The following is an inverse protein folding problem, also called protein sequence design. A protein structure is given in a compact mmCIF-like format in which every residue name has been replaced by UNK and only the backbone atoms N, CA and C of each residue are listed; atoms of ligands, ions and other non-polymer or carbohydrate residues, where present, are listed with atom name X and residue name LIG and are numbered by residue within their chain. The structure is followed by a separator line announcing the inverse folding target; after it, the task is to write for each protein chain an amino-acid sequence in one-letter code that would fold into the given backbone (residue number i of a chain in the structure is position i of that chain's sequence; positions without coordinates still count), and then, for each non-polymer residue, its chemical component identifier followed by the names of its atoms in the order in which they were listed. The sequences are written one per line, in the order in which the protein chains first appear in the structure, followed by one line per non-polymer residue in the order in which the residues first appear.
data_IF_687677384657
#
_entry.id   IF_687677384657
#
_cell.length_a   1.000
_cell.length_b   1.000
_cell.length_c   1.000
_cell.angle_alpha   90.00
_cell.angle_beta   90.00
_cell.angle_gamma   90.00
#
_symmetry.space_group_name_H-M   'P 1'
#
loop_
_entity.id
_entity.type
_entity.pdbx_description
1 polymer ?
#
# COMPACT_ATOMS: atom_id res chain seq x y z
N UNK A 1 -1.14 23.04 19.12
CA UNK A 1 -1.89 22.08 18.78
C UNK A 1 -2.27 21.44 20.01
N UNK A 2 -3.20 20.65 19.99
CA UNK A 2 -3.18 19.26 21.27
C UNK A 2 -2.26 18.44 21.24
N UNK A 3 -1.08 18.41 21.06
CA UNK A 3 0.06 17.35 20.74
C UNK A 3 -0.05 16.05 21.42
N UNK A 4 -1.23 15.94 22.52
CA UNK A 4 -1.82 14.39 23.05
C UNK A 4 -2.47 13.61 22.12
N UNK A 5 -3.89 14.52 21.51
CA UNK A 5 -4.54 13.49 19.60
C UNK A 5 -3.22 12.97 19.05
N UNK A 6 -2.76 13.14 18.10
CA UNK A 6 -1.09 12.76 17.61
C UNK A 6 -0.52 12.24 17.86
N UNK A 7 0.03 11.91 18.78
CA UNK A 7 0.68 11.33 19.70
C UNK A 7 0.27 10.06 20.17
N UNK A 8 -0.96 10.06 20.58
CA UNK A 8 -2.37 8.97 20.89
C UNK A 8 -2.39 8.32 19.12
N UNK A 9 -2.93 8.63 18.50
CA UNK A 9 -3.09 8.32 16.72
C UNK A 9 -1.87 7.34 16.42
N UNK A 10 -0.38 8.20 16.78
CA UNK A 10 1.02 7.73 16.44
C UNK A 10 1.44 6.65 16.97
N UNK A 11 1.07 6.41 18.69
CA UNK A 11 1.43 5.25 18.89
C UNK A 11 -0.34 4.11 18.97
N UNK A 12 -1.25 4.25 18.33
CA UNK A 12 -1.78 3.38 18.04
C UNK A 12 -1.59 2.84 16.15
N UNK A 13 -0.87 3.96 15.56
CA UNK A 13 -0.71 3.63 14.02
C UNK A 13 0.51 2.23 14.26
N UNK A 14 1.51 3.00 15.27
CA UNK A 14 2.60 1.92 15.60
C UNK A 14 2.45 0.55 16.32
N UNK A 15 1.60 0.26 17.26
CA UNK A 15 0.82 -0.30 17.44
C UNK A 15 0.39 -1.43 16.02
N UNK A 16 -0.39 -1.25 15.33
CA UNK A 16 -0.98 -1.71 14.14
C UNK A 16 0.16 -2.21 13.24
N UNK A 17 1.22 -1.41 12.71
CA UNK A 17 2.09 -1.58 12.20
C UNK A 17 2.94 -2.62 12.97
N UNK A 18 2.63 -2.69 13.77
CA UNK A 18 4.01 -3.76 14.70
C UNK A 18 3.04 -5.35 14.76
N UNK A 19 1.95 -5.12 14.65
CA UNK A 19 0.88 -6.13 14.36
C UNK A 19 0.81 -6.83 13.10
N UNK A 20 0.97 -5.78 11.92
CA UNK A 20 0.98 -6.84 10.52
C UNK A 20 2.29 -6.62 10.42
N UNK A 21 3.56 -6.62 10.92
CA UNK A 21 4.78 -7.09 10.78
C UNK A 21 4.74 -7.66 11.13
N UNK A 22 4.60 -8.48 12.21
CA UNK A 22 5.03 -9.93 13.15
C UNK A 22 3.66 -10.79 12.98
N UNK A 23 2.58 -10.29 12.15
CA UNK A 23 1.68 -11.26 11.34
C UNK A 23 2.83 -11.99 10.15
N UNK A 24 3.02 -10.66 9.19
CA UNK A 24 3.99 -11.12 8.28
C UNK A 24 4.95 -12.09 8.17
N UNK A 25 5.89 -11.47 8.95
CA UNK A 25 7.40 -12.35 9.37
C UNK A 25 6.58 -13.61 9.87
N UNK A 26 5.92 -14.11 10.74
CA UNK A 26 5.52 -15.24 11.28
C UNK A 26 4.96 -16.20 10.94
N UNK A 27 3.72 -15.63 9.34
CA UNK A 27 3.03 -16.56 8.92
C UNK A 27 3.91 -17.67 7.79
N UNK A 28 3.43 -18.87 7.86
CA UNK A 28 2.39 -19.36 8.10
C UNK A 28 1.54 -19.90 9.46
N UNK A 29 2.46 -19.71 10.48
CA UNK A 29 2.11 -20.14 11.81
C UNK A 29 2.28 -21.75 12.08
N UNK A 30 2.98 -22.52 11.08
CA UNK A 30 3.09 -23.91 11.58
C UNK A 30 4.32 -24.13 12.89
N UNK A 31 4.09 -24.21 13.31
CA UNK A 31 4.76 -24.50 14.18
C UNK A 31 5.62 -25.62 14.59
N UNK A 32 6.89 -25.74 14.83
CA UNK A 32 7.60 -27.10 14.95
C UNK A 32 8.41 -26.98 16.34
N UNK A 33 8.55 -28.32 17.17
CA UNK A 33 9.38 -28.48 18.46
C UNK A 33 11.36 -28.82 17.99
N UNK A 34 11.67 -27.55 18.59
CA UNK A 34 13.22 -27.28 17.98
C UNK A 34 14.11 -27.64 19.42
N UNK A 35 14.68 -28.70 20.09
CA UNK A 35 15.07 -28.63 20.90
C UNK A 35 16.77 -27.83 21.13
N UNK A 36 16.58 -27.32 21.87
CA UNK A 36 18.17 -26.58 21.87
C UNK A 36 18.79 -26.57 23.49
N UNK A 37 19.99 -26.56 23.40
CA UNK A 37 20.58 -26.91 24.81
C UNK A 37 20.84 -25.81 25.74
N UNK A 38 21.10 -24.59 24.87
CA UNK A 38 21.10 -23.18 25.86
C UNK A 38 20.58 -21.99 24.51
N UNK A 39 19.65 -21.29 25.29
CA UNK A 39 18.96 -20.30 24.76
C UNK A 39 20.02 -19.29 24.03
N UNK A 40 21.47 -19.34 23.89
CA UNK A 40 22.50 -19.15 23.61
C UNK A 40 22.96 -19.46 22.00
N UNK A 41 22.23 -20.57 21.97
CA UNK A 41 22.66 -21.56 20.82
C UNK A 41 21.51 -21.16 19.54
N UNK A 42 20.53 -20.59 19.87
CA UNK A 42 19.89 -19.68 18.95
C UNK A 42 20.32 -18.96 18.65
N UNK A 43 21.21 -17.93 19.07
CA UNK A 43 22.40 -16.59 18.32
C UNK A 43 23.19 -17.06 17.28
N UNK A 44 23.82 -18.47 17.79
CA UNK A 44 25.25 -18.85 17.32
C UNK A 44 24.64 -19.41 16.18
N UNK A 45 23.39 -20.14 15.71
CA UNK A 45 22.50 -20.95 14.93
C UNK A 45 22.43 -19.68 13.45
N UNK A 46 22.12 -18.59 13.97
CA UNK A 46 21.92 -17.44 12.86
C UNK A 46 22.95 -17.51 12.11
N UNK A 47 23.28 -17.62 10.90
CA UNK A 47 24.26 -17.43 9.77
C UNK A 47 23.70 -16.19 8.65
N UNK A 48 24.50 -16.02 7.92
CA UNK A 48 24.41 -15.05 6.97
C UNK A 48 23.73 -15.93 6.06
N UNK A 49 22.52 -16.08 5.61
CA UNK A 49 21.90 -16.84 4.96
C UNK A 49 21.76 -16.45 3.15
N UNK A 50 21.78 -16.91 2.48
CA UNK A 50 21.49 -16.45 0.61
C UNK A 50 20.35 -16.46 0.71
N UNK A 51 19.87 -14.90 0.84
CA UNK A 51 18.77 -14.53 0.22
C UNK A 51 18.87 -13.38 -0.83
N UNK A 52 17.31 -14.16 -1.66
CA UNK A 52 17.42 -13.85 -3.00
C UNK A 52 17.41 -11.77 -2.71
N UNK A 53 17.62 -11.18 -3.82
CA UNK A 53 17.80 -9.76 -3.68
C UNK A 53 16.30 -9.21 -3.17
N UNK A 54 15.08 -9.79 -4.12
CA UNK A 54 13.35 -9.27 -3.87
C UNK A 54 13.66 -9.79 -2.27
N UNK A 55 13.84 -10.55 -1.62
CA UNK A 55 13.54 -10.87 -0.22
C UNK A 55 14.20 -9.92 0.85
N UNK A 56 15.11 -9.73 0.62
CA UNK A 56 16.05 -8.06 0.92
C UNK A 56 15.43 -7.18 0.53
N UNK A 57 14.80 -6.56 -0.57
CA UNK A 57 14.24 -5.62 -0.47
C UNK A 57 12.74 -5.38 -0.19
N UNK A 58 12.22 -6.74 0.13
CA UNK A 58 10.57 -7.22 0.72
C UNK A 58 10.95 -6.72 2.52
N UNK A 59 12.13 -6.78 2.82
CA UNK A 59 12.55 -6.85 4.34
C UNK A 59 12.67 -5.30 4.74
N UNK A 60 13.49 -4.57 3.88
CA UNK A 60 13.62 -3.29 3.87
C UNK A 60 12.59 -2.37 4.29
N UNK A 61 11.36 -3.03 3.03
CA UNK A 61 10.24 -2.35 2.69
C UNK A 61 8.80 -2.18 3.93
N UNK A 62 9.56 -3.53 4.57
CA UNK A 62 8.27 -4.20 5.83
C UNK A 62 8.92 -3.00 6.78
N UNK A 63 9.58 -2.86 7.18
CA UNK A 63 10.08 -2.08 8.37
C UNK A 63 10.44 -0.77 8.35
N UNK A 64 10.22 0.01 6.75
CA UNK A 64 10.31 0.93 6.70
C UNK A 64 8.90 2.13 7.65
N UNK A 65 8.08 1.75 7.34
CA UNK A 65 6.47 1.77 8.06
C UNK A 65 6.85 1.87 9.52
N UNK A 66 7.68 1.16 10.04
CA UNK A 66 7.73 0.52 11.70
C UNK A 66 8.47 2.00 12.10
N UNK A 67 10.17 2.25 11.62
CA UNK A 67 10.93 3.56 11.63
C UNK A 67 9.92 4.90 11.63
N UNK A 68 9.61 4.90 10.63
CA UNK A 68 9.03 5.89 10.34
C UNK A 68 8.05 6.81 11.35
N UNK A 69 7.30 5.42 11.91
CA UNK A 69 5.88 5.88 13.04
C UNK A 69 6.67 5.99 14.21
N UNK A 70 7.75 5.40 14.53
CA UNK A 70 8.18 5.37 16.13
C UNK A 70 9.13 6.07 16.13
N UNK A 71 9.57 7.46 14.95
CA UNK A 71 10.07 8.43 14.96
C UNK A 71 9.33 9.77 14.81
N UNK A 72 7.98 9.67 14.52
CA UNK A 72 7.10 10.08 15.11
C UNK A 72 6.56 10.20 16.72
N UNK A 73 6.78 8.58 17.27
CA UNK A 73 5.95 8.64 18.36
C UNK A 73 6.89 8.97 19.57
N UNK A 74 8.33 9.63 19.29
CA UNK A 74 9.27 9.58 20.07
C UNK A 74 9.42 11.55 20.35
N UNK A 75 10.16 11.49 21.52
CA UNK A 75 9.92 12.93 22.14
C UNK A 75 10.35 14.05 21.19
N UNK A 76 9.52 15.02 21.14
CA UNK A 76 10.08 16.35 20.43
C UNK A 76 11.05 17.25 20.57
N UNK A 77 11.72 17.43 21.80
CA UNK A 77 13.15 17.40 22.46
C UNK A 77 14.42 16.98 22.07
N UNK A 78 14.07 15.52 21.31
CA UNK A 78 15.22 14.50 20.87
C UNK A 78 15.78 15.31 19.67
N UNK A 79 17.34 14.87 19.44
CA UNK A 79 17.73 15.42 18.32
C UNK A 79 17.84 14.08 17.21
N UNK A 80 17.90 15.15 15.99
CA UNK A 80 17.62 13.61 14.56
C UNK A 80 18.30 12.59 14.96
N UNK A 81 19.77 12.49 15.55
CA UNK A 81 20.75 11.54 15.75
C UNK A 81 20.04 10.68 16.55
N UNK A 82 20.13 11.12 17.96
CA UNK A 82 19.25 10.04 19.32
C UNK A 82 17.74 9.68 18.85
N UNK A 83 16.66 9.87 17.99
CA UNK A 83 16.02 9.31 17.38
C UNK A 83 16.21 8.29 16.62
N UNK A 84 17.66 8.81 15.57
CA UNK A 84 17.86 7.65 14.53
C UNK A 84 18.32 6.45 15.21
N UNK A 85 19.18 6.70 15.90
CA UNK A 85 19.95 5.34 16.63
C UNK A 85 18.80 4.78 17.52
N UNK A 86 17.74 5.21 18.07
CA UNK A 86 17.07 4.81 19.10
C UNK A 86 16.16 4.02 18.25
N UNK A 87 15.87 4.66 17.18
CA UNK A 87 15.16 3.63 15.91
C UNK A 87 15.71 2.24 14.91
N UNK A 88 16.99 2.53 15.31
CA UNK A 88 17.73 1.46 14.53
C UNK A 88 18.18 0.40 15.14
N UNK A 89 17.82 0.49 17.02
CA UNK A 89 18.18 -0.24 17.82
C UNK A 89 17.40 -0.99 17.60
N UNK A 90 15.76 -0.36 18.11
CA UNK A 90 14.89 -0.78 18.29
C UNK A 90 14.22 -1.80 17.21
N UNK A 91 14.46 -1.43 15.49
CA UNK A 91 14.64 -1.80 14.71
C UNK A 91 15.28 -3.35 14.53
N UNK A 92 16.73 -3.40 14.85
CA UNK A 92 17.29 -4.71 15.26
C UNK A 92 16.71 -5.42 15.89
N UNK A 93 16.46 -4.89 17.39
CA UNK A 93 16.02 -6.26 18.42
C UNK A 93 14.35 -6.57 18.46
N UNK A 94 13.41 -5.71 17.68
CA UNK A 94 12.26 -6.49 17.46
C UNK A 94 12.84 -7.46 15.89
N UNK A 95 13.45 -7.01 15.15
CA UNK A 95 13.92 -8.23 13.91
C UNK A 95 14.71 -9.31 14.47
N UNK A 96 15.93 -9.10 15.17
CA UNK A 96 16.52 -10.62 15.71
C UNK A 96 15.39 -10.91 16.72
N UNK A 97 14.29 -10.64 17.52
CA UNK A 97 13.08 -11.37 17.99
C UNK A 97 12.25 -12.25 17.13
N UNK A 98 11.96 -11.86 15.83
CA UNK A 98 11.09 -12.16 14.95
C UNK A 98 12.09 -13.50 14.32
N UNK A 99 13.22 -13.08 13.56
CA UNK A 99 14.32 -14.26 13.10
C UNK A 99 14.30 -15.14 14.37
N UNK A 100 14.95 -15.04 15.82
CA UNK A 100 14.22 -15.97 16.83
C UNK A 100 12.91 -16.88 16.97
N UNK A 101 12.00 -16.61 16.62
CA UNK A 101 11.03 -16.82 16.39
C UNK A 101 10.77 -17.68 15.23
N UNK A 102 11.21 -17.58 14.09
CA UNK A 102 11.04 -18.34 12.99
C UNK A 102 12.03 -19.29 13.23
N UNK A 103 12.73 -19.46 13.96
CA UNK A 103 13.40 -20.94 14.31
C UNK A 103 11.97 -21.93 14.86
N UNK A 104 11.17 -21.73 15.10
CA UNK A 104 10.16 -22.39 15.31
C UNK A 104 8.90 -22.69 14.66
N UNK A 105 9.35 -21.65 13.04
CA UNK A 105 8.43 -22.46 12.25
C UNK A 105 9.01 -23.17 11.13
N UNK A 106 8.56 -24.31 10.59
CA UNK A 106 8.73 -24.92 9.75
C UNK A 106 9.05 -24.72 8.57
N UNK A 107 8.61 -23.58 7.91
CA UNK A 107 8.70 -23.46 6.63
C UNK A 107 9.62 -21.79 6.51
N UNK A 108 10.11 -21.45 7.55
CA UNK A 108 11.02 -20.32 7.65
C UNK A 108 12.54 -20.84 8.24
N UNK A 109 13.28 -19.72 7.50
CA UNK A 109 14.90 -20.18 7.65
C UNK A 109 15.01 -19.10 8.38
N UNK A 110 15.84 -18.52 10.00
CA UNK A 110 16.75 -17.65 10.54
C UNK A 110 17.32 -17.22 9.56
N UNK A 111 17.85 -15.75 9.25
CA UNK A 111 18.74 -15.16 8.70
C UNK A 111 19.04 -14.05 9.30
N UNK A 112 20.51 -14.07 9.22
CA UNK A 112 20.97 -12.52 9.84
C UNK A 112 21.24 -11.04 8.31
N UNK A 113 20.99 -12.23 6.99
CA UNK A 113 20.82 -11.19 6.40
C UNK A 113 19.33 -10.60 6.09
N UNK A 114 18.21 -10.66 6.92
CA UNK A 114 17.03 -10.66 6.98
C UNK A 114 17.25 -9.02 8.59
N UNK A 115 17.84 -9.85 9.53
CA UNK A 115 18.23 -8.87 10.66
C UNK A 115 18.84 -7.75 10.05
N UNK A 116 19.54 -7.54 9.33
CA UNK A 116 20.06 -6.83 8.51
C UNK A 116 19.46 -5.50 7.85
N UNK A 117 18.48 -6.78 6.73
CA UNK A 117 17.63 -5.64 5.97
C UNK A 117 16.74 -4.77 6.52
N UNK A 118 16.25 -5.47 7.76
CA UNK A 118 14.72 -5.09 8.50
C UNK A 118 15.39 -4.14 9.22
N UNK A 119 16.94 -4.18 9.55
CA UNK A 119 17.33 -2.82 10.63
C UNK A 119 17.83 -1.47 9.89
N UNK A 120 18.23 -1.73 8.32
CA UNK A 120 18.21 -0.76 7.30
C UNK A 120 17.08 0.17 7.19
N UNK A 121 15.93 -1.15 6.61
CA UNK A 121 14.39 -0.73 6.65
C UNK A 121 13.96 0.53 7.84
N UNK A 122 14.41 0.06 8.92
CA UNK A 122 14.00 0.87 10.45
C UNK A 122 14.58 2.30 10.10
N UNK A 123 15.58 2.10 9.87
CA UNK A 123 16.75 3.35 9.58
C UNK A 123 16.00 4.34 8.45
N UNK A 124 15.89 3.71 6.97
CA UNK A 124 15.29 4.71 6.14
C UNK A 124 13.94 5.07 6.71
N UNK A 125 13.68 4.05 7.17
CA UNK A 125 11.88 4.79 7.57
C UNK A 125 11.85 5.86 8.49
N UNK A 126 13.15 5.54 9.62
CA UNK A 126 13.03 6.99 10.26
C UNK A 126 13.82 8.52 9.63
N UNK A 127 14.44 8.30 8.87
CA UNK A 127 15.26 9.24 7.78
C UNK A 127 14.18 10.14 7.05
N UNK A 128 12.96 8.97 6.53
CA UNK A 128 12.00 9.34 5.49
C UNK A 128 10.90 9.90 6.20
N UNK A 129 10.53 9.66 7.78
CA UNK A 129 9.62 10.20 8.54
C UNK A 129 10.01 11.43 8.60
N UNK A 130 11.12 11.51 9.42
CA UNK A 130 12.00 13.18 9.50
C UNK A 130 12.05 13.88 8.32
N UNK A 131 12.62 13.40 7.14
CA UNK A 131 12.44 14.27 5.96
C UNK A 131 10.88 14.78 5.94
N UNK A 132 10.09 14.01 5.33
CA UNK A 132 8.69 14.16 5.42
C UNK A 132 8.11 15.14 6.40
N UNK A 133 8.59 15.35 7.74
CA UNK A 133 8.14 15.87 9.10
C UNK A 133 8.96 17.28 8.51
N UNK A 134 10.13 17.43 7.98
CA UNK A 134 10.65 18.98 7.39
C UNK A 134 10.17 19.45 5.97
N UNK A 135 9.83 18.79 5.50
CA UNK A 135 9.22 19.22 4.22
C UNK A 135 7.99 19.48 4.33
N UNK A 136 7.68 18.72 4.74
CA UNK A 136 5.68 19.28 5.20
C UNK A 136 5.70 20.97 6.13
N UNK A 137 6.39 20.75 6.97
CA UNK A 137 7.00 22.11 7.74
C UNK A 137 7.02 23.10 6.54
N UNK A 138 7.85 22.84 5.50
CA UNK A 138 8.45 23.71 4.62
C UNK A 138 6.91 24.09 3.66
N UNK A 139 6.21 22.90 3.01
CA UNK A 139 5.25 23.12 1.97
C UNK A 139 4.41 23.62 2.70
N UNK A 140 3.66 23.49 3.88
CA UNK A 140 2.74 24.60 4.52
C UNK A 140 3.10 25.82 4.34
N UNK A 141 4.34 26.59 4.43
CA UNK A 141 4.47 28.21 4.13
C UNK A 141 3.91 27.93 2.86
N UNK A 142 3.93 27.63 1.44
CA UNK A 142 3.54 27.36 0.27
C UNK A 142 2.68 27.08 -0.22
N UNK A 143 1.40 26.96 0.03
CA UNK A 143 0.15 26.42 -0.10
C UNK A 143 -0.58 25.90 -1.27
N UNK A 144 0.73 25.41 -2.07
CA UNK A 144 0.94 24.66 -3.05
C UNK A 144 0.56 23.20 -3.13
N UNK A 145 0.91 22.15 -2.04
CA UNK A 145 0.68 21.44 -1.68
C UNK A 145 0.25 20.89 0.09
N UNK A 146 -0.72 19.71 -0.05
CA UNK A 146 -1.20 19.90 1.62
C UNK A 146 -1.43 18.55 1.48
N UNK A 147 -0.09 17.79 1.68
CA UNK A 147 0.23 16.32 1.87
C UNK A 147 -0.08 16.05 3.60
N UNK A 148 -0.12 17.23 4.04
CA UNK A 148 -0.79 16.90 5.29
C UNK A 148 -1.89 16.90 5.84
N UNK A 149 -2.97 17.65 5.01
CA UNK A 149 -4.49 17.90 5.09
C UNK A 149 -5.13 16.44 4.95
N UNK A 150 -4.51 15.21 3.68
CA UNK A 150 -5.09 13.37 3.86
C UNK A 150 -4.12 12.99 3.27
N UNK A 151 -3.18 12.64 4.93
CA UNK A 151 -2.21 12.03 4.85
C UNK A 151 -3.09 10.36 4.25
N UNK A 152 -4.09 9.85 4.34
CA UNK A 152 -4.18 8.51 3.84
C UNK A 152 -4.32 8.67 2.13
N UNK A 153 -4.98 9.70 1.67
CA UNK A 153 -5.13 10.05 0.26
C UNK A 153 -2.99 9.83 -0.40
N UNK A 154 -2.28 10.54 0.41
CA UNK A 154 -0.72 10.41 -0.11
C UNK A 154 -0.47 8.96 0.19
N UNK A 155 -0.71 8.14 1.31
CA UNK A 155 -0.59 6.86 1.33
C UNK A 155 -1.21 5.93 0.20
N UNK A 156 -2.33 6.15 -0.17
CA UNK A 156 -2.84 5.62 -1.42
C UNK A 156 -2.29 5.98 -3.11
N UNK A 157 -2.13 7.00 -2.70
CA UNK A 157 -1.05 7.35 -4.07
C UNK A 157 0.00 6.75 -4.24
N UNK A 158 0.95 6.49 -2.90
CA UNK A 158 2.03 6.10 -3.21
C UNK A 158 2.37 4.66 -3.61
N UNK A 159 0.97 3.56 -2.81
CA UNK A 159 0.65 2.31 -3.12
C UNK A 159 0.18 2.29 -4.23
N UNK A 160 -0.43 3.52 -5.38
CA UNK A 160 -0.58 3.10 -6.57
C UNK A 160 0.85 3.11 -7.10
N UNK A 161 1.45 4.15 -7.03
CA UNK A 161 2.73 4.05 -7.61
C UNK A 161 3.49 3.13 -7.41
N UNK A 162 3.45 2.40 -6.27
CA UNK A 162 4.02 0.97 -5.81
C UNK A 162 3.70 0.05 -6.73
N UNK A 163 2.42 -0.11 -7.30
CA UNK A 163 1.37 -1.02 -8.21
C UNK A 163 2.11 -1.29 -9.29
N UNK A 164 3.27 -0.13 -10.01
CA UNK A 164 3.99 -0.32 -11.26
C UNK A 164 4.97 -0.58 -10.88
N UNK A 165 5.51 -0.69 -9.99
CA UNK A 165 7.58 -1.21 -9.46
C UNK A 165 6.98 -3.02 -9.85
N UNK A 166 8.21 -3.49 -10.45
CA UNK A 166 8.35 -4.89 -10.78
C UNK A 166 8.75 -5.54 -9.33
N UNK A 167 7.56 -6.91 -9.41
CA UNK A 167 8.15 -8.20 -8.22
C UNK A 167 9.89 -7.86 -8.15
N UNK A 168 10.47 -7.74 -9.03
CA UNK A 168 11.90 -8.11 -9.32
C UNK A 168 12.89 -6.72 -9.23
N UNK A 169 13.73 -6.74 -8.97
CA UNK A 169 15.47 -5.68 -8.99
C UNK A 169 15.22 -5.21 -10.49
N UNK A 170 15.59 -4.08 -10.52
CA UNK A 170 16.17 -3.35 -11.90
C UNK A 170 17.15 -4.24 -12.48
N UNK A 171 16.80 -4.71 -13.70
CA UNK A 171 17.42 -5.32 -14.64
C UNK A 171 18.00 -4.20 -15.36
N UNK A 172 18.98 -3.55 -15.16
CA UNK A 172 19.51 -2.97 -16.55
C UNK A 172 19.68 -3.54 -17.53
N UNK A 173 19.03 -4.16 -18.72
CA UNK A 173 19.25 -4.20 -19.78
C UNK A 173 19.22 -3.43 -20.73
N UNK A 174 20.52 -2.95 -21.11
CA UNK A 174 20.38 -1.89 -22.51
C UNK A 174 20.35 -2.40 -23.82
N UNK A 175 20.18 -4.15 -24.26
CA UNK A 175 20.03 -4.28 -25.34
C UNK A 175 19.35 -4.46 -26.37
N UNK A 176 17.88 -4.23 -25.80
CA UNK A 176 16.81 -4.23 -27.07
C UNK A 176 15.88 -3.79 -26.99
N UNK A 177 16.23 -2.56 -27.40
CA UNK A 177 14.98 -1.03 -26.80
C UNK A 177 14.37 -1.30 -27.91
N UNK A 178 14.14 -1.22 -29.55
CA UNK A 178 13.26 -0.96 -30.36
C UNK A 178 12.33 -2.10 -30.47
N UNK A 179 12.58 -3.15 -30.26
CA UNK A 179 12.12 -4.30 -31.44
C UNK A 179 11.02 -4.71 -30.17
N UNK A 180 11.26 -4.95 -29.06
CA UNK A 180 10.36 -5.74 -28.15
C UNK A 180 9.23 -4.94 -27.67
N UNK A 181 9.12 -3.43 -28.33
CA UNK A 181 8.27 -2.48 -27.92
C UNK A 181 7.11 -2.39 -28.79
N UNK A 182 7.33 -3.25 -29.77
CA UNK A 182 7.04 -3.73 -30.89
C UNK A 182 6.13 -4.61 -30.94
N UNK A 183 6.92 -5.68 -30.43
CA UNK A 183 5.69 -6.87 -29.99
C UNK A 183 4.67 -6.86 -29.07
N UNK A 184 5.00 -6.15 -27.83
CA UNK A 184 3.67 -5.73 -27.19
C UNK A 184 2.55 -4.96 -27.69
N UNK A 185 3.30 -4.59 -28.78
CA UNK A 185 1.29 -4.21 -29.15
C UNK A 185 1.04 -4.94 -30.21
N UNK A 186 1.32 -5.95 -30.23
CA UNK A 186 0.73 -7.17 -31.17
C UNK A 186 0.13 -8.05 -29.81
N UNK A 187 0.29 -7.73 -28.78
CA UNK A 187 -0.33 -8.69 -27.83
C UNK A 187 -2.01 -8.31 -27.77
N UNK A 188 -2.55 -8.38 -29.01
CA UNK A 188 -4.34 -8.14 -29.08
C UNK A 188 -5.03 -7.10 -28.39
N UNK A 189 -6.20 -7.21 -28.05
CA UNK A 189 -6.98 -6.18 -27.55
C UNK A 189 -7.00 -6.51 -26.23
N UNK A 190 -7.12 -6.07 -25.25
CA UNK A 190 -7.21 -6.38 -23.43
C UNK A 190 -8.57 -6.43 -23.57
N UNK A 191 -9.26 -6.36 -24.08
CA UNK A 191 -10.85 -5.85 -23.69
C UNK A 191 -11.82 -4.63 -22.98
N UNK A 192 -12.75 -4.27 -23.03
CA UNK A 192 -13.15 -2.76 -22.67
C UNK A 192 -12.89 -3.38 -20.72
N UNK A 193 -13.36 -4.30 -20.09
CA UNK A 193 -13.06 -4.04 -18.48
C UNK A 193 -11.51 -3.92 -18.08
N UNK A 194 -10.73 -4.44 -18.28
CA UNK A 194 -9.60 -4.14 -18.70
C UNK A 194 -9.29 -2.64 -18.60
N UNK A 195 -9.31 -2.64 -19.99
CA UNK A 195 -9.24 -0.70 -19.92
C UNK A 195 -10.14 0.29 -18.84
N UNK A 196 -10.97 -0.20 -18.64
CA UNK A 196 -12.38 0.91 -17.90
C UNK A 196 -11.75 0.34 -16.41
N UNK A 197 -10.81 -0.39 -15.86
CA UNK A 197 -10.53 -0.52 -14.59
C UNK A 197 -9.18 0.36 -14.52
N UNK A 198 -8.38 -0.02 -15.62
CA UNK A 198 -6.92 1.01 -15.24
C UNK A 198 -7.19 2.28 -15.94
N UNK A 199 -8.42 2.82 -16.31
CA UNK A 199 -8.88 4.39 -16.63
C UNK A 199 -9.14 4.96 -14.85
N UNK A 200 -10.01 3.70 -14.56
CA UNK A 200 -10.60 4.16 -13.11
C UNK A 200 -9.87 4.17 -12.18
N UNK A 201 -8.94 3.62 -12.11
CA UNK A 201 -7.31 3.78 -11.16
C UNK A 201 -6.89 4.76 -11.58
N UNK A 202 -6.77 5.23 -12.36
CA UNK A 202 -6.09 6.75 -13.02
C UNK A 202 -7.12 8.09 -12.25
N UNK A 203 -8.43 7.86 -12.59
CA UNK A 203 -9.11 9.00 -12.20
C UNK A 203 -9.57 8.80 -10.75
N UNK A 204 -8.87 7.76 -10.21
CA UNK A 204 -8.55 8.07 -8.40
C UNK A 204 -7.86 8.43 -8.35
N UNK A 205 -6.80 8.26 -8.91
CA UNK A 205 -5.10 8.70 -8.22
C UNK A 205 -5.78 10.08 -8.66
N UNK A 206 -6.50 10.76 -9.74
CA UNK A 206 -6.47 12.24 -9.97
C UNK A 206 -7.30 12.72 -8.58
N UNK A 207 -8.35 12.07 -8.16
CA UNK A 207 -9.38 12.36 -7.20
C UNK A 207 -8.54 12.97 -6.04
N UNK A 208 -7.41 11.45 -5.29
CA UNK A 208 -6.51 11.84 -4.10
C UNK A 208 -5.62 13.17 -4.66
N UNK A 209 -5.18 13.14 -5.77
CA UNK A 209 -4.89 14.51 -6.20
C UNK A 209 -5.60 15.98 -5.97
N UNK A 210 -6.24 15.85 -6.10
CA UNK A 210 -7.21 17.10 -5.99
C UNK A 210 -7.25 17.19 -4.51
N UNK A 211 -7.25 16.47 -3.82
CA UNK A 211 -7.36 16.61 -2.04
C UNK A 211 -5.97 16.86 -1.30
N UNK A 212 -4.82 16.69 -2.25
CA UNK A 212 -3.33 16.98 -1.98
C UNK A 212 -2.76 17.98 -2.78
N UNK A 213 -3.46 18.47 -3.67
CA UNK A 213 -2.89 19.85 -4.52
C UNK A 213 -3.72 20.93 -5.27
N UNK A 214 -4.11 21.52 -5.29
CA UNK A 214 -4.94 22.85 -6.08
C UNK A 214 -5.11 22.19 -7.24
N UNK A 215 -6.50 22.36 -7.64
CA UNK A 215 -7.02 22.03 -8.50
C UNK A 215 -6.63 22.09 -10.44
N UNK A 216 -6.14 23.31 -10.71
CA UNK A 216 -5.13 23.57 -11.29
C UNK A 216 -3.66 23.19 -11.68
N UNK A 217 -3.20 22.39 -10.82
CA UNK A 217 -1.94 21.39 -10.55
C UNK A 217 -2.16 19.85 -11.11
N UNK A 218 -3.87 19.34 -10.81
CA UNK A 218 -3.84 17.88 -10.61
C UNK A 218 -3.70 17.46 -12.04
N UNK A 219 -4.64 17.93 -13.54
CA UNK A 219 -4.23 17.34 -14.27
C UNK A 219 -2.69 17.40 -15.24
N UNK A 220 -2.30 18.69 -14.90
CA UNK A 220 -0.11 18.58 -14.97
C UNK A 220 0.09 17.78 -14.19
N UNK A 221 -0.29 17.38 -13.00
CA UNK A 221 0.28 15.84 -12.27
C UNK A 221 -0.10 15.07 -12.86
N UNK A 222 -1.21 14.51 -12.95
CA UNK A 222 -1.77 13.54 -13.90
C UNK A 222 -0.61 13.01 -15.11
N UNK A 223 -0.23 14.06 -16.24
CA UNK A 223 0.32 13.94 -16.94
C UNK A 223 1.77 13.99 -16.41
N UNK A 224 2.32 14.32 -15.58
CA UNK A 224 3.39 14.02 -15.12
C UNK A 224 3.90 12.75 -14.32
N UNK A 225 3.16 12.52 -14.22
CA UNK A 225 2.87 10.41 -12.99
C UNK A 225 2.84 9.98 -14.28
N UNK A 226 1.91 9.89 -15.33
CA UNK A 226 2.12 9.03 -16.42
C UNK A 226 3.13 9.06 -17.41
N UNK A 227 3.91 10.01 -17.49
CA UNK A 227 5.48 10.47 -18.07
C UNK A 227 6.37 9.86 -17.28
N UNK A 228 6.53 9.74 -15.88
CA UNK A 228 7.50 9.64 -14.49
C UNK A 228 7.00 7.85 -14.84
N UNK A 229 5.64 7.02 -14.84
CA UNK A 229 6.11 5.99 -14.46
C UNK A 229 6.00 5.00 -16.01
N UNK A 230 5.79 5.26 -16.97
CA UNK A 230 6.17 5.09 -18.24
C UNK A 230 7.70 4.92 -18.16
N UNK A 231 8.40 5.99 -17.66
CA UNK A 231 9.92 6.36 -17.97
C UNK A 231 10.27 5.77 -17.03
N UNK A 232 9.92 5.07 -15.92
CA UNK A 232 10.79 4.32 -14.72
C UNK A 232 10.45 2.70 -15.09
N UNK A 233 9.34 2.62 -15.61
CA UNK A 233 9.00 1.30 -16.21
C UNK A 233 10.37 0.75 -17.71
N UNK A 234 9.75 1.83 -18.59
CA UNK A 234 10.74 1.57 -19.72
C UNK A 234 12.50 2.13 -19.76
N UNK A 235 13.09 2.72 -18.91
CA UNK A 235 14.44 2.76 -18.46
C UNK A 235 15.38 1.69 -17.46
N UNK A 236 14.63 1.52 -16.24
CA UNK A 236 14.55 1.00 -15.39
C UNK A 236 14.23 -0.85 -14.89
N UNK A 237 13.35 -1.13 -15.50
CA UNK A 237 12.89 -2.79 -15.55
C UNK A 237 12.76 -3.19 -17.06
N UNK A 238 12.60 -2.38 -17.95
CA UNK A 238 12.62 -3.05 -19.41
C UNK A 238 11.03 -3.79 -19.14
N UNK A 239 10.08 -3.16 -18.66
CA UNK A 239 8.63 -4.12 -18.62
C UNK A 239 8.01 -2.84 -19.54
N UNK A 240 7.00 -3.34 -20.40
CA UNK A 240 6.13 -2.34 -20.65
C UNK A 240 5.06 -2.54 -20.47
N UNK A 241 4.30 -1.07 -20.40
CA UNK A 241 2.91 -1.31 -19.80
C UNK A 241 1.90 -1.59 -20.83
N UNK A 242 1.50 -2.66 -20.18
CA UNK A 242 -0.19 -3.30 -21.42
C UNK A 242 -0.92 -2.13 -22.12
N UNK A 243 -1.53 -3.06 -23.02
CA UNK A 243 -2.18 -2.15 -23.86
C UNK A 243 -3.06 -1.60 -23.07
N UNK A 244 -3.92 -2.60 -22.13
CA UNK A 244 -4.80 -1.97 -21.02
C UNK A 244 -4.42 -0.77 -20.64
N UNK A 245 -3.18 -0.24 -19.80
CA UNK A 245 -2.88 0.17 -19.18
C UNK A 245 -2.23 1.46 -19.53
N UNK A 246 -1.96 1.63 -21.22
CA UNK A 246 -1.73 2.51 -21.69
C UNK A 246 -2.85 3.24 -22.23
N UNK A 247 -4.05 2.61 -22.66
CA UNK A 247 -5.22 2.90 -23.01
C UNK A 247 -5.69 3.39 -21.98
N UNK A 248 -5.92 3.01 -20.95
CA UNK A 248 -6.74 3.51 -19.72
C UNK A 248 -6.22 4.65 -19.14
N UNK A 249 -5.10 4.95 -19.22
CA UNK A 249 -4.47 5.53 -18.93
C UNK A 249 -4.59 6.87 -19.90
N UNK A 250 -4.86 7.19 -21.15
CA UNK A 250 -5.46 7.91 -22.31
C UNK A 250 -6.68 8.31 -22.06
N UNK A 251 -7.49 7.23 -21.68
CA UNK A 251 -8.71 7.59 -21.58
C UNK A 251 -8.95 8.08 -20.39
N UNK A 252 -8.23 8.30 -18.95
CA UNK A 252 -8.73 8.71 -17.97
C UNK A 252 -7.95 9.91 -18.09
N UNK A 253 -6.97 10.40 -18.59
CA UNK A 253 -6.31 11.57 -19.02
C UNK A 253 -7.21 12.79 -19.72
N UNK A 254 -7.83 11.99 -21.34
CA UNK A 254 -9.22 12.91 -21.41
C UNK A 254 -10.71 12.62 -20.98
N UNK A 255 -10.68 12.28 -19.83
CA UNK A 255 -11.71 12.22 -19.36
C UNK A 255 -12.01 13.12 -17.64
N UNK A 256 -10.60 13.27 -17.60
CA UNK A 256 -10.27 13.89 -16.54
C UNK A 256 -10.90 15.56 -16.16
N UNK A 257 -10.78 16.08 -17.19
CA UNK A 257 -11.40 17.43 -17.24
C UNK A 257 -13.04 17.62 -17.24
N UNK A 258 -13.32 16.41 -17.84
CA UNK A 258 -14.76 15.82 -17.37
C UNK A 258 -15.15 15.85 -15.99
N UNK A 259 -14.57 15.13 -15.71
CA UNK A 259 -14.74 14.48 -14.16
C UNK A 259 -14.23 15.84 -12.92
N UNK A 260 -13.68 16.18 -13.24
CA UNK A 260 -13.17 17.59 -12.89
C UNK A 260 -14.43 18.35 -12.96
N UNK A 261 -15.04 18.63 -13.66
CA UNK A 261 -15.85 19.78 -13.63
C UNK A 261 -17.46 18.83 -12.34
N UNK A 262 -17.70 17.58 -12.23
CA UNK A 262 -18.22 17.19 -11.49
C UNK A 262 -18.31 18.14 -10.01
N UNK A 263 -19.42 18.21 -9.47
CA UNK A 263 -19.40 18.32 -7.69
C UNK A 263 -18.63 17.52 -6.79
N UNK A 264 -18.04 17.35 -6.32
CA UNK A 264 -16.69 16.71 -5.08
C UNK A 264 -17.19 15.57 -5.03
N UNK A 265 -18.75 15.54 -4.18
CA UNK A 265 -19.49 14.44 -3.37
C UNK A 265 -19.88 13.39 -4.67
N UNK A 266 -20.70 13.91 -5.31
CA UNK A 266 -20.69 13.15 -7.04
C UNK A 266 -20.11 12.54 -7.32
N UNK A 267 -18.84 13.56 -7.67
CA UNK A 267 -17.70 12.57 -8.59
C UNK A 267 -16.82 11.39 -7.41
N UNK A 268 -16.80 11.47 -6.16
CA UNK A 268 -16.22 10.62 -5.68
C UNK A 268 -17.13 9.32 -5.20
N UNK A 269 -18.75 9.21 -5.27
CA UNK A 269 -19.47 8.43 -5.38
C UNK A 269 -19.64 7.66 -6.61
N UNK A 270 -19.36 8.45 -7.58
CA UNK A 270 -19.56 7.88 -9.11
C UNK A 270 -18.04 6.70 -8.83
N UNK A 271 -17.15 7.11 -8.50
CA UNK A 271 -16.09 6.34 -8.56
C UNK A 271 -15.92 5.74 -7.50
N UNK A 272 -16.30 5.53 -6.77
CA UNK A 272 -16.80 4.40 -5.71
C UNK A 272 -17.76 3.28 -6.03
N UNK A 273 -18.85 3.67 -6.93
CA UNK A 273 -20.03 3.20 -7.80
C UNK A 273 -18.99 2.28 -8.90
N UNK A 274 -18.39 2.89 -9.40
CA UNK A 274 -17.40 2.41 -10.66
C UNK A 274 -16.94 1.23 -10.54
N UNK A 275 -16.36 1.77 -9.17
CA UNK A 275 -15.11 0.61 -8.52
C UNK A 275 -15.64 -0.81 -8.20
N UNK A 276 -16.84 -0.47 -7.27
CA UNK A 276 -17.44 -1.88 -7.01
C UNK A 276 -18.04 -2.69 -7.59
N UNK A 277 -18.55 -2.15 -8.77
CA UNK A 277 -19.23 -2.85 -9.90
C UNK A 277 -17.91 -3.08 -10.79
N UNK A 278 -16.80 -2.48 -10.58
CA UNK A 278 -15.49 -3.22 -11.51
C UNK A 278 -15.49 -4.33 -10.63
N UNK A 279 -15.15 -4.19 -9.33
CA UNK A 279 -14.93 -5.82 -8.88
C UNK A 279 -15.53 -6.82 -8.93
N UNK A 280 -16.58 -6.42 -8.92
CA UNK A 280 -17.98 -7.50 -8.79
C UNK A 280 -17.60 -8.14 -9.96
N UNK A 281 -17.38 -6.96 -11.29
CA UNK A 281 -17.95 -8.05 -12.42
C UNK A 281 -15.83 -8.77 -12.58
N UNK A 282 -15.02 -7.96 -12.42
CA UNK A 282 -14.06 -9.11 -12.08
C UNK A 282 -13.58 -10.02 -11.33
N UNK A 283 -14.66 -10.07 -10.07
CA UNK A 283 -14.49 -11.11 -8.96
C UNK A 283 -15.05 -12.48 -9.51
N UNK A 284 -16.46 -12.13 -10.42
CA UNK A 284 -17.58 -12.99 -10.47
C UNK A 284 -17.67 -13.60 -11.91
N UNK A 285 -16.84 -12.53 -12.73
CA UNK A 285 -17.09 -12.97 -14.78
C UNK A 285 -16.69 -14.55 -14.85
N UNK A 286 -16.57 -14.91 -15.46
CA UNK A 286 -18.34 -14.66 -16.41
C UNK A 286 -19.59 -15.25 -15.83
N UNK A 287 -20.23 -15.60 -14.68
CA UNK A 287 -21.12 -15.39 -13.88
C UNK A 287 -21.59 -16.48 -14.23
N UNK A 288 -20.62 -17.87 -14.49
CA UNK A 288 -20.91 -19.06 -14.27
C UNK A 288 -20.62 -20.03 -13.06
N UNK A 289 -21.60 -20.05 -12.17
CA UNK A 289 -21.53 -21.03 -11.05
C UNK A 289 -21.49 -22.03 -10.88
N UNK A 290 -20.76 -22.88 -10.98
CA UNK A 290 -20.56 -24.63 -10.60
C UNK A 290 -20.99 -24.86 -9.49
N UNK A 291 -20.86 -26.30 -8.90
CA UNK A 291 -20.40 -26.51 -7.83
C UNK A 291 -19.76 -26.12 -6.95
N UNK A 292 -19.18 -26.02 -5.80
CA UNK A 292 -17.79 -25.70 -5.01
C UNK A 292 -16.55 -26.07 -5.55
N UNK A 293 -16.15 -25.79 -6.04
CA UNK A 293 -15.04 -26.92 -5.88
C UNK A 293 -13.25 -26.56 -5.98
N UNK A 294 -13.22 -25.21 -5.36
CA UNK A 294 -12.00 -24.47 -4.96
C UNK A 294 -12.00 -24.47 -3.20
N UNK A 295 -11.05 -24.68 -2.73
CA UNK A 295 -10.26 -24.53 -0.64
C UNK A 295 -10.43 -22.87 -1.14
N UNK A 296 -11.00 -22.77 0.25
CA UNK A 296 -11.17 -21.32 0.72
C UNK A 296 -9.77 -20.96 1.66
N UNK A 297 -8.93 -20.16 1.30
CA UNK A 297 -7.65 -19.95 2.32
C UNK A 297 -7.92 -18.88 3.38
N UNK A 298 -8.00 -19.65 4.09
CA UNK A 298 -8.73 -18.89 5.43
C UNK A 298 -7.43 -17.80 5.94
N UNK A 299 -6.63 -18.05 5.78
CA UNK A 299 -5.01 -17.13 6.25
C UNK A 299 -5.31 -15.78 5.18
N UNK A 300 -5.32 -14.92 5.41
CA UNK A 300 -4.83 -13.36 4.94
C UNK A 300 -3.27 -13.47 4.37
N UNK A 301 -3.18 -12.96 3.32
CA UNK A 301 -1.77 -12.56 2.87
C UNK A 301 -1.01 -13.88 2.09
N UNK A 302 -1.73 -14.91 2.17
CA UNK A 302 -1.20 -16.51 1.48
C UNK A 302 -0.82 -16.01 0.10
N UNK A 303 -2.44 -15.46 -0.66
CA UNK A 303 -1.74 -15.25 -1.83
C UNK A 303 -0.72 -14.10 -2.44
N UNK A 304 -0.16 -13.27 -2.03
CA UNK A 304 0.94 -12.44 -1.98
C UNK A 304 2.34 -13.45 -2.02
N UNK A 305 2.38 -14.82 -1.37
CA UNK A 305 3.57 -15.51 -1.54
C UNK A 305 3.66 -16.01 -2.71
N UNK A 306 4.51 -16.21 -3.33
CA UNK A 306 4.11 -16.84 -4.84
C UNK A 306 5.12 -18.25 -4.61
N UNK A 307 4.13 -18.83 -4.94
CA UNK A 307 4.35 -20.93 -4.97
C UNK A 307 5.80 -21.44 -6.10
N UNK A 308 6.27 -20.60 -6.56
CA UNK A 308 7.46 -20.42 -7.73
C UNK A 308 8.78 -19.68 -7.71
N UNK A 309 8.72 -18.87 -6.61
CA UNK A 309 9.47 -18.07 -6.07
C UNK A 309 9.18 -17.44 -4.60
N UNK A 310 10.61 -17.70 -4.15
CA UNK A 310 10.65 -17.38 -1.89
C UNK A 310 10.09 -16.30 -1.53
N UNK A 311 9.41 -15.23 -2.96
CA UNK A 311 9.63 -13.53 -2.73
C UNK A 311 8.32 -13.17 -2.11
N UNK A 312 7.93 -12.43 -1.55
CA UNK A 312 6.56 -11.89 -1.00
C UNK A 312 6.47 -10.83 -2.62
N UNK A 313 5.02 -10.65 -3.00
CA UNK A 313 4.91 -9.54 -4.20
C UNK A 313 3.85 -8.47 -3.47
N UNK A 314 5.43 -7.51 -3.34
CA UNK A 314 4.79 -6.04 -3.36
C UNK A 314 4.31 -5.52 -3.68
N UNK A 315 4.51 -5.43 -5.05
CA UNK A 315 3.26 -5.09 -5.90
C UNK A 315 1.93 -4.87 -6.26
N UNK A 316 1.81 -6.14 -5.86
CA UNK A 316 0.56 -6.96 -5.95
C UNK A 316 -0.27 -6.46 -4.52
N UNK A 317 0.56 -6.99 -2.96
CA UNK A 317 0.01 -5.89 -2.41
C UNK A 317 -0.80 -4.64 -2.44
N UNK A 318 0.43 -3.89 -2.83
CA UNK A 318 0.53 -2.20 -3.20
C UNK A 318 -0.91 -2.14 -4.27
N UNK A 319 -1.39 -2.80 -5.22
CA UNK A 319 -2.24 -2.69 -6.00
C UNK A 319 -3.56 -2.84 -5.60
N UNK A 320 -3.46 -4.11 -4.68
CA UNK A 320 -5.19 -4.36 -3.69
C UNK A 320 -4.74 -3.41 -2.69
N UNK A 321 -3.76 -2.63 -1.80
CA UNK A 321 -4.25 -1.58 -0.99
C UNK A 321 -4.47 -0.30 -1.48
N UNK A 322 -4.04 -0.22 -2.72
CA UNK A 322 -4.66 0.89 -3.83
C UNK A 322 -5.69 0.57 -3.64
N UNK A 323 -6.70 -0.17 -4.29
CA UNK A 323 -7.47 -0.75 -4.62
C UNK A 323 -8.84 -0.84 -3.85
N UNK A 324 -8.70 -1.23 -2.91
CA UNK A 324 -9.57 -1.44 -2.04
C UNK A 324 -9.39 -0.39 -0.82
N UNK A 325 -8.50 -0.34 -0.85
CA UNK A 325 -7.98 1.30 0.18
C UNK A 325 -8.90 2.33 -0.40
N UNK A 326 -8.88 2.74 -1.55
CA UNK A 326 -9.36 3.65 -2.12
C UNK A 326 -11.00 3.48 -2.32
N UNK A 327 -11.53 2.69 -2.36
CA UNK A 327 -13.36 2.23 -2.25
C UNK A 327 -13.53 2.77 -0.53
N UNK A 328 -12.84 2.45 0.23
CA UNK A 328 -12.95 2.79 1.77
C UNK A 328 -12.82 4.58 1.80
N UNK A 329 -11.68 4.90 1.17
CA UNK A 329 -11.11 6.41 1.38
C UNK A 329 -12.86 7.21 0.31
N UNK A 330 -13.11 6.92 -0.95
CA UNK A 330 -14.01 7.44 -1.68
C UNK A 330 -15.15 7.40 -0.73
N UNK A 331 -15.78 6.18 -0.07
CA UNK A 331 -16.42 6.54 -0.08
C UNK A 331 -16.99 7.47 1.81
N UNK A 332 -15.94 7.50 2.53
CA UNK A 332 -15.60 8.19 3.66
C UNK A 332 -15.55 9.49 3.36
N UNK A 333 -14.71 10.00 2.23
CA UNK A 333 -14.51 11.14 1.39
C UNK A 333 -15.92 11.70 1.24
N UNK A 334 -16.97 10.62 0.67
CA UNK A 334 -17.89 11.15 0.60
C UNK A 334 -19.19 11.13 1.57
N UNK A 335 -18.71 11.50 3.08
CA UNK A 335 -19.04 11.62 4.03
C UNK A 335 -19.77 11.00 5.38
N UNK A 336 -19.17 8.88 4.65
CA UNK A 336 -19.25 7.82 5.89
C UNK A 336 -18.24 7.76 6.70
N UNK A 337 -19.25 7.63 7.71
CA UNK A 337 -18.35 7.17 8.85
C UNK A 337 -16.88 5.91 8.40
N UNK A 338 -15.89 6.05 8.84
CA UNK A 338 -14.74 5.26 8.70
C UNK A 338 -14.90 3.87 8.90
N UNK A 339 -14.76 3.58 10.03
CA UNK A 339 -14.87 2.11 10.31
C UNK A 339 -16.03 1.04 9.87
N UNK A 340 -17.57 1.63 10.08
CA UNK A 340 -18.75 1.26 9.16
C UNK A 340 -18.27 1.03 7.58
N UNK A 341 -17.65 1.78 6.93
CA UNK A 341 -17.03 2.31 5.42
C UNK A 341 -16.47 0.54 5.71
N UNK A 342 -14.94 0.27 6.30
CA UNK A 342 -14.42 -0.84 5.84
C UNK A 342 -15.12 -2.14 6.62
N UNK A 343 -15.68 -1.86 7.26
CA UNK A 343 -16.47 -3.62 7.80
C UNK A 343 -17.84 -3.24 6.59
N UNK A 344 -18.42 -2.60 6.19
CA UNK A 344 -19.43 -2.62 4.71
C UNK A 344 -18.98 -3.02 3.42
N UNK A 345 -17.56 -2.64 3.26
CA UNK A 345 -16.88 -3.36 2.38
C UNK A 345 -16.18 -4.12 2.57
N UNK A 346 -15.58 -4.87 3.82
CA UNK A 346 -15.17 -5.97 3.63
C UNK A 346 -16.10 -6.91 3.37
N UNK A 347 -17.42 -6.72 4.04
CA UNK A 347 -18.38 -7.74 4.16
C UNK A 347 -18.80 -7.98 2.42
N UNK A 348 -18.52 -7.22 1.29
CA UNK A 348 -19.18 -7.17 0.35
C UNK A 348 -17.92 -7.71 -0.32
N UNK A 349 -16.63 -7.67 0.27
CA UNK A 349 -15.23 -8.18 -0.58
C UNK A 349 -15.67 -9.83 -0.13
N UNK A 350 -15.77 -10.53 0.42
CA UNK A 350 -15.61 -11.96 1.57
C UNK A 350 -17.09 -11.99 0.74
N UNK A 351 -18.09 -11.49 0.49
CA UNK A 351 -19.03 -12.16 -0.11
C UNK A 351 -18.74 -12.29 -1.90
N UNK A 352 -17.97 -11.73 -2.19
CA UNK A 352 -17.44 -11.96 -3.60
C UNK A 352 -15.85 -12.91 -3.44
N UNK A 353 -15.44 -13.04 -2.74
CA UNK A 353 -14.48 -14.53 -2.51
C UNK A 353 -15.47 -15.55 -1.92
N UNK A 354 -16.37 -15.24 -1.56
CA UNK A 354 -17.19 -16.75 -1.21
C UNK A 354 -17.81 -17.26 -2.48
N UNK A 355 -18.52 -16.22 -3.55
CA UNK A 355 -19.38 -16.16 -4.59
C UNK A 355 -18.02 -16.76 -5.75
N UNK A 356 -16.38 -16.66 -5.83
CA UNK A 356 -15.67 -17.09 -6.09
C UNK A 356 -15.24 -19.08 -6.26
N UNK A 357 -15.94 -19.15 -4.88
CA UNK A 357 -15.46 -20.73 -4.73
C UNK A 357 -16.34 -21.34 -6.03
N UNK A 358 -17.71 -20.73 -6.87
CA UNK A 358 -18.63 -21.25 -7.48
C UNK A 358 -17.50 -21.18 -8.85
N UNK A 359 -16.73 -20.21 -9.59
CA UNK A 359 -16.60 -20.33 -10.30
C UNK A 359 -15.49 -21.33 -11.17
N UNK A 360 -14.98 -21.22 -12.47
CA UNK A 360 -14.28 -22.09 -12.71
C UNK A 360 -12.99 -22.12 -12.43
N UNK A 361 -12.35 -23.63 -12.13
CA UNK A 361 -11.14 -23.55 -11.41
C UNK A 361 -10.31 -22.88 -12.37
N UNK A 362 -8.79 -22.48 -11.51
CA UNK A 362 -7.76 -22.07 -11.94
C UNK A 362 -7.95 -20.49 -12.08
N UNK A 363 -9.08 -19.79 -12.13
CA UNK A 363 -9.29 -17.89 -12.30
C UNK A 363 -9.00 -17.09 -11.10
N UNK A 364 -9.17 -17.86 -10.07
CA UNK A 364 -9.29 -17.01 -9.05
C UNK A 364 -9.06 -17.99 -7.74
N UNK A 365 -8.54 -17.12 -6.83
CA UNK A 365 -7.84 -17.58 -5.33
C UNK A 365 -9.07 -16.58 -3.97
N UNK A 366 -9.57 -17.89 -3.72
CA UNK A 366 -11.01 -17.13 -2.62
C UNK A 366 -9.56 -16.77 -1.18
N UNK A 367 -9.71 -15.78 -0.83
CA UNK A 367 -8.41 -15.19 0.34
C UNK A 367 -9.24 -14.41 1.22
N UNK A 368 -8.86 -14.32 2.36
CA UNK A 368 -9.22 -13.18 3.58
C UNK A 368 -8.59 -12.10 3.44
N UNK A 369 -7.53 -11.74 2.37
CA UNK A 369 -6.69 -10.78 1.78
C UNK A 369 -7.49 -9.69 1.89
N UNK A 370 -8.31 -9.68 0.60
CA UNK A 370 -9.12 -8.45 0.01
C UNK A 370 -10.10 -7.44 1.30
N UNK A 371 -10.80 -8.51 1.64
CA UNK A 371 -11.63 -8.27 3.23
C UNK A 371 -10.89 -7.39 4.26
N UNK A 372 -9.47 -8.25 4.99
CA UNK A 372 -8.75 -7.58 5.49
C UNK A 372 -8.06 -6.48 5.33
N UNK A 373 -7.53 -6.00 3.78
CA UNK A 373 -6.88 -4.60 3.37
C UNK A 373 -8.00 -3.65 3.82
N UNK A 374 -9.59 -3.60 3.47
CA UNK A 374 -10.60 -2.87 3.28
C UNK A 374 -10.46 -2.58 4.92
N UNK A 375 -10.70 -3.78 6.05
CA UNK A 375 -10.98 -3.31 6.88
C UNK A 375 -9.44 -3.01 7.73
N UNK A 376 -8.52 -2.80 7.13
CA UNK A 376 -7.28 -2.35 7.56
C UNK A 376 -7.41 -0.85 7.11
N UNK A 377 -7.66 -0.48 5.88
CA UNK A 377 -8.51 1.03 5.57
C UNK A 377 -9.08 1.55 6.27
N UNK A 378 -10.32 0.99 6.93
CA UNK A 378 -11.22 1.72 7.83
C UNK A 378 -10.55 1.93 8.81
N UNK A 379 -9.48 0.98 9.28
CA UNK A 379 -9.10 1.50 10.86
C UNK A 379 -8.18 2.61 10.67
N UNK A 380 -7.34 2.41 9.93
CA UNK A 380 -6.88 3.75 9.52
C UNK A 380 -6.96 5.04 9.19
N UNK A 381 -8.27 5.24 8.53
CA UNK A 381 -8.98 5.90 8.27
C UNK A 381 -9.59 7.24 9.57
N UNK A 382 -10.06 5.82 10.17
CA UNK A 382 -10.74 5.78 11.88
C UNK A 382 -10.03 6.53 12.62
N UNK A 383 -8.62 6.45 12.66
CA UNK A 383 -7.64 6.92 13.71
C UNK A 383 -7.34 8.35 13.07
N UNK A 384 -6.93 8.43 12.23
CA UNK A 384 -6.10 9.48 11.31
C UNK A 384 -7.56 10.77 11.42
N UNK A 385 -8.73 10.51 11.07
CA UNK A 385 -10.02 11.33 11.22
C UNK A 385 -10.04 11.83 12.67
N UNK A 386 -9.76 10.72 13.55
CA UNK A 386 -10.29 11.49 15.00
C UNK A 386 -9.01 12.49 15.47
N UNK A 387 -7.43 12.26 14.85
CA UNK A 387 -6.32 12.98 15.02
C UNK A 387 -7.05 14.27 14.14
N UNK A 388 -7.36 14.71 13.14
CA UNK A 388 -8.21 16.09 12.52
C UNK A 388 -8.89 16.55 13.06
N UNK A 389 -10.16 16.02 13.75
CA UNK A 389 -11.27 16.94 14.93
C UNK A 389 -10.82 17.11 15.98
N UNK A 390 -9.63 17.13 16.32
CA UNK A 390 -9.15 17.31 17.59
C UNK A 390 -10.02 18.94 17.65
N UNK A 391 -10.03 19.59 18.84
CA UNK A 391 -10.85 21.06 18.89
C UNK A 391 -9.93 22.42 18.42
N UNK A 392 -8.98 22.02 18.07
CA UNK A 392 -7.84 23.15 17.76
C UNK A 392 -7.87 23.48 16.16
N UNK A 393 -8.23 22.56 15.23
CA UNK A 393 -7.98 23.04 14.20
C UNK A 393 -9.44 23.23 13.50
N UNK A 394 -10.45 23.62 13.99
CA UNK A 394 -11.86 24.02 13.65
C UNK A 394 -11.90 25.65 13.67
N UNK A 395 -11.32 26.23 14.65
CA UNK A 395 -10.53 27.85 14.66
C UNK A 395 -10.73 28.46 14.30
N UNK A 396 -9.69 28.03 13.32
CA UNK A 396 -8.92 29.33 11.74
C UNK A 396 -9.74 29.42 10.37
N UNK A 397 -10.54 28.75 10.03
CA UNK A 397 -11.56 28.80 8.83
C UNK A 397 -12.62 29.54 8.97
N UNK A 398 -12.79 30.42 9.72
CA UNK A 398 -14.40 31.20 9.51
C UNK A 398 -14.07 32.45 10.49
N UNK A 399 -13.36 33.37 10.32
CA UNK A 399 -13.63 34.87 10.22
C UNK A 399 -13.12 35.50 8.95
N UNK A 400 -14.34 35.60 8.02
CA UNK A 400 -14.04 36.97 6.92
C UNK A 400 -14.23 38.34 8.13
N UNK A 401 -12.71 38.94 7.85
CA UNK A 401 -12.46 40.37 8.21
C UNK A 401 -13.09 41.12 7.58
N UNK A 402 -13.98 41.61 7.99
CA UNK A 402 -15.50 42.43 7.55
C UNK A 402 -14.09 44.12 7.65
N UNK A 403 -14.02 44.66 7.09
CA UNK A 403 -13.38 46.12 6.67
C UNK A 403 -14.50 46.77 6.33
#
# INVERSE_FOLDING_TARGET
MNDWSTKRTARWMLGFILVLMLYGSLQPFHLRHVAFDSPLELLTRLRWGISLPGDMFVNVFLYMPFGATLAWVLPEGWSNARRLALVTVGGFLISLGVEVAQWFILTRVASLADVTMNTIGSCLGCAAGLTVRAFSARLERSESIRFTDDPVGAMLLLAWLGSFLPAWLPRFVPRHWPFEWLSHLDAGWPGWPAIAMQALGWLIAGALLRVLTRPALVWPAMIALAVLALSVRFTWFAQFAGNAELLGGILALGLWPIAARLPEGWLLRLLAAALLAGLIYRGLAPFHFTPLRHDFHWMPFTDLVSHTSTGFNLPLLAGKAFTYGSLVWLVVAAGAGAMRSGLFIAAILLAIEVGQLGTPAGEHFATLTDPAIALCAGFVLMLLSKSAAAPGRRRERGTPVRA
#
